data_IF_897284785626
#
_entry.id   IF_897284785626
#
_cell.length_a   1.000
_cell.length_b   1.000
_cell.length_c   1.000
_cell.angle_alpha   90.00
_cell.angle_beta   90.00
_cell.angle_gamma   90.00
#
_symmetry.space_group_name_H-M   'P 1'
#
loop_
_entity.id
_entity.type
_entity.pdbx_description
1 polymer ?
#
# COMPACT_ATOMS: atom_id res chain seq x y z
N UNK A 1 -19.64 -25.10 -52.22
CA UNK A 1 -19.09 -24.86 -50.68
C UNK A 1 -20.04 -24.31 -49.66
N UNK A 2 -21.01 -25.49 -49.09
CA UNK A 2 -21.10 -25.50 -48.08
C UNK A 2 -21.53 -24.61 -46.78
N UNK A 3 -22.50 -24.79 -46.62
CA UNK A 3 -23.34 -24.62 -45.24
C UNK A 3 -23.36 -23.86 -43.86
N UNK A 4 -24.23 -23.06 -43.16
CA UNK A 4 -25.36 -23.36 -43.21
C UNK A 4 -25.78 -22.53 -41.89
N UNK A 5 -27.02 -22.64 -41.67
CA UNK A 5 -28.03 -22.03 -40.53
C UNK A 5 -27.48 -20.90 -39.47
N UNK A 6 -28.84 -20.05 -39.37
CA UNK A 6 -29.54 -19.59 -38.29
C UNK A 6 -29.31 -20.11 -37.15
N UNK A 7 -28.79 -18.92 -36.40
CA UNK A 7 -29.16 -19.63 -34.75
C UNK A 7 -29.62 -17.59 -34.38
N UNK A 8 -31.09 -18.00 -34.56
CA UNK A 8 -31.56 -16.82 -33.01
C UNK A 8 -31.59 -16.98 -31.83
N UNK A 9 -31.25 -16.31 -30.81
CA UNK A 9 -31.31 -16.89 -29.78
C UNK A 9 -30.26 -16.09 -28.42
N UNK A 10 -30.75 -15.42 -27.55
CA UNK A 10 -30.78 -15.90 -26.47
C UNK A 10 -29.43 -15.31 -25.64
N UNK A 11 -29.28 -14.19 -24.51
CA UNK A 11 -28.73 -14.46 -23.63
C UNK A 11 -27.08 -14.33 -23.57
N UNK A 12 -26.76 -13.34 -22.86
CA UNK A 12 -25.76 -12.39 -22.12
C UNK A 12 -25.75 -10.84 -22.12
N UNK A 13 -26.68 -10.29 -21.13
CA UNK A 13 -26.60 -9.00 -20.13
C UNK A 13 -26.18 -9.86 -18.96
N UNK A 14 -24.95 -8.84 -18.74
CA UNK A 14 -23.66 -9.12 -17.83
C UNK A 14 -23.20 -9.59 -18.13
N UNK A 15 -21.79 -9.41 -18.20
CA UNK A 15 -20.95 -8.87 -18.01
C UNK A 15 -19.93 -8.44 -19.56
N UNK A 16 -18.80 -7.21 -18.67
CA UNK A 16 -17.81 -6.72 -17.82
C UNK A 16 -18.04 -5.27 -17.70
N UNK A 17 -18.10 -4.98 -15.99
CA UNK A 17 -18.23 -3.53 -15.65
C UNK A 17 -16.94 -2.68 -16.68
N UNK A 18 -17.69 -1.72 -17.53
CA UNK A 18 -16.62 -0.67 -18.05
C UNK A 18 -16.82 -0.31 -16.94
N UNK A 19 -15.71 0.52 -16.84
CA UNK A 19 -15.50 1.93 -16.41
C UNK A 19 -14.38 1.77 -14.88
N UNK A 20 -12.80 1.60 -15.15
CA UNK A 20 -12.34 2.43 -14.21
C UNK A 20 -11.39 1.86 -13.50
N UNK A 21 -10.01 0.87 -14.17
CA UNK A 21 -8.98 0.62 -13.56
C UNK A 21 -8.01 0.77 -14.76
N UNK A 22 -8.53 1.32 -16.18
CA UNK A 22 -7.44 1.71 -17.32
C UNK A 22 -6.51 3.21 -17.27
N UNK A 23 -6.96 3.50 -16.07
CA UNK A 23 -6.19 4.98 -16.24
C UNK A 23 -4.82 5.54 -15.03
N UNK A 24 -4.14 4.52 -15.22
CA UNK A 24 -2.84 4.72 -14.44
C UNK A 24 -1.50 4.30 -15.61
N UNK A 25 -1.40 5.51 -16.58
CA UNK A 25 0.10 6.20 -16.42
C UNK A 25 0.76 6.30 -15.15
N UNK A 26 1.01 5.25 -14.33
CA UNK A 26 2.12 4.85 -13.38
C UNK A 26 3.42 4.92 -13.68
N UNK A 27 3.52 6.29 -14.22
CA UNK A 27 5.20 7.15 -14.16
C UNK A 27 5.54 6.51 -13.35
N UNK A 28 6.76 5.50 -13.32
CA UNK A 28 7.57 4.88 -12.18
C UNK A 28 8.17 5.95 -10.98
N UNK A 29 8.02 6.98 -10.95
CA UNK A 29 8.86 8.57 -10.49
C UNK A 29 8.23 8.86 -9.69
N UNK A 30 6.51 8.33 -9.56
CA UNK A 30 5.72 9.05 -8.13
C UNK A 30 4.40 8.21 -7.15
N UNK A 31 4.98 7.15 -7.20
CA UNK A 31 3.78 6.35 -6.42
C UNK A 31 3.46 6.78 -5.61
N UNK A 32 1.91 7.26 -5.26
CA UNK A 32 1.34 8.20 -4.33
C UNK A 32 1.30 7.61 -2.47
N UNK A 33 1.48 8.20 -1.34
CA UNK A 33 1.24 7.31 -0.33
C UNK A 33 -0.59 6.80 -0.53
N UNK A 34 -1.34 7.51 -1.13
CA UNK A 34 -2.83 6.46 -1.69
C UNK A 34 -2.39 5.65 -2.38
N UNK A 35 -1.59 4.72 -2.74
CA UNK A 35 -1.24 4.01 -3.70
C UNK A 35 -0.57 3.19 -2.38
N UNK A 36 0.25 3.20 -1.94
CA UNK A 36 0.96 2.37 -0.78
C UNK A 36 -0.73 2.18 0.19
N UNK A 37 -0.86 3.19 0.99
CA UNK A 37 -2.85 2.58 1.82
C UNK A 37 -3.06 1.65 0.83
N UNK A 38 -3.70 1.74 -0.27
CA UNK A 38 -4.15 0.77 -0.82
C UNK A 38 -3.69 -0.85 -1.13
N UNK A 39 -2.34 -0.56 -1.73
CA UNK A 39 -1.37 -1.87 -1.34
C UNK A 39 -1.77 -2.46 -0.07
N UNK A 40 -1.26 -2.19 1.16
CA UNK A 40 -1.90 -2.31 2.32
C UNK A 40 -2.70 -2.80 2.61
N UNK A 41 -3.92 -2.54 2.00
CA UNK A 41 -5.17 -2.74 2.08
C UNK A 41 -5.80 -4.51 1.45
N UNK A 42 -5.23 -4.57 0.74
CA UNK A 42 -4.79 -5.45 -0.19
C UNK A 42 -3.77 -6.58 0.05
N UNK A 43 -3.20 -6.51 1.19
CA UNK A 43 -2.54 -7.61 2.21
C UNK A 43 -0.71 -7.29 1.39
N UNK A 44 -0.56 -6.68 0.31
CA UNK A 44 0.76 -6.44 -0.16
C UNK A 44 1.31 -5.32 0.45
N UNK A 45 2.16 -6.13 1.88
CA UNK A 45 2.67 -5.09 2.61
C UNK A 45 4.33 -5.26 2.25
N UNK A 46 5.10 -5.85 1.82
CA UNK A 46 5.96 -5.50 1.14
C UNK A 46 6.26 -4.48 0.26
N UNK A 47 4.95 -4.17 -0.94
CA UNK A 47 5.48 -3.37 -2.07
C UNK A 47 4.69 -1.91 -1.68
N UNK A 48 3.60 -2.07 -0.41
CA UNK A 48 3.47 -0.65 0.46
C UNK A 48 4.81 -0.25 0.91
N UNK A 49 5.41 -0.85 1.74
CA UNK A 49 7.05 -0.46 2.48
C UNK A 49 7.71 -0.10 1.49
N UNK A 50 7.74 -0.48 0.39
CA UNK A 50 9.20 0.15 -0.71
C UNK A 50 8.22 1.60 -0.87
N UNK A 51 7.12 1.66 -1.06
CA UNK A 51 6.89 3.11 -1.65
C UNK A 51 6.69 3.91 -0.47
N UNK A 52 6.39 3.69 0.78
CA UNK A 52 6.53 4.31 2.11
C UNK A 52 8.48 4.82 2.39
N UNK A 53 9.05 3.78 2.30
CA UNK A 53 10.41 4.15 2.36
C UNK A 53 11.05 5.01 1.22
N UNK A 54 10.52 5.32 0.04
CA UNK A 54 10.97 5.93 -1.34
C UNK A 54 10.07 7.38 -0.87
N UNK A 55 8.93 7.63 -0.10
CA UNK A 55 8.99 8.95 0.60
C UNK A 55 9.47 9.25 1.33
N UNK A 56 9.98 8.79 2.47
CA UNK A 56 10.78 8.65 3.40
C UNK A 56 12.19 9.44 3.24
N UNK A 57 12.97 9.07 1.80
CA UNK A 57 14.20 9.38 1.60
C UNK A 57 13.91 10.98 1.29
N UNK A 58 12.85 11.25 0.88
CA UNK A 58 12.28 12.91 0.31
C UNK A 58 12.13 13.65 1.34
N UNK A 59 12.55 13.34 2.79
CA UNK A 59 11.71 14.34 3.58
C UNK A 59 10.45 13.91 3.73
N UNK A 60 10.15 12.49 3.88
CA UNK A 60 8.35 12.04 4.16
C UNK A 60 7.72 12.89 5.33
N UNK A 61 6.30 13.17 5.19
CA UNK A 61 5.35 13.42 6.12
C UNK A 61 5.81 12.23 7.35
N UNK A 62 4.84 12.53 8.68
CA UNK A 62 4.48 11.63 9.94
C UNK A 62 3.88 10.48 8.96
N UNK A 63 3.32 10.67 7.94
CA UNK A 63 2.22 9.09 7.78
C UNK A 63 3.28 8.62 6.61
N UNK A 64 4.09 8.79 6.25
CA UNK A 64 4.91 7.54 6.02
C UNK A 64 5.44 6.81 6.39
N UNK A 65 5.79 7.53 7.48
CA UNK A 65 6.84 6.71 8.90
C UNK A 65 5.68 5.76 9.54
N UNK A 66 4.93 6.27 9.61
CA UNK A 66 3.33 5.23 10.43
C UNK A 66 2.74 4.33 9.43
N UNK A 67 2.83 4.60 8.37
CA UNK A 67 2.67 3.56 7.40
C UNK A 67 3.72 2.37 7.28
N UNK A 68 4.81 2.63 7.02
CA UNK A 68 6.24 1.62 6.51
C UNK A 68 6.19 1.00 7.68
N UNK A 69 6.08 1.54 9.16
CA UNK A 69 5.93 0.77 10.53
C UNK A 69 5.07 -0.04 10.57
N UNK A 70 3.89 -0.07 10.16
CA UNK A 70 2.48 -0.95 10.14
C UNK A 70 2.78 -1.90 9.13
N UNK A 71 3.22 -1.65 7.52
CA UNK A 71 3.87 -2.59 6.60
C UNK A 71 5.29 -3.79 7.72
N UNK A 72 6.43 -2.85 8.26
CA UNK A 72 7.40 -3.69 8.73
C UNK A 72 7.07 -5.12 9.96
N UNK A 73 5.53 -4.52 10.52
CA UNK A 73 4.98 -5.09 11.61
C UNK A 73 4.38 -6.01 11.04
N UNK A 74 3.61 -6.37 9.97
CA UNK A 74 2.53 -7.04 9.62
C UNK A 74 3.56 -8.23 8.56
N UNK A 75 4.99 -7.49 8.11
CA UNK A 75 6.06 -8.46 7.72
C UNK A 75 6.79 -9.16 9.12
N UNK A 76 6.51 -9.17 10.21
CA UNK A 76 7.38 -9.27 11.18
C UNK A 76 8.79 -9.15 10.94
N UNK A 77 8.97 -7.84 10.56
CA UNK A 77 10.46 -7.16 10.41
C UNK A 77 10.40 -6.02 11.50
N UNK A 78 10.37 -6.59 12.54
CA UNK A 78 10.05 -5.59 13.64
C UNK A 78 11.31 -4.65 14.48
N UNK A 79 12.56 -5.40 13.85
CA UNK A 79 13.67 -4.38 13.87
C UNK A 79 13.68 -3.27 13.16
N UNK A 80 13.31 -3.64 11.95
CA UNK A 80 13.45 -2.41 10.71
C UNK A 80 12.00 -1.18 11.05
N UNK A 81 11.08 -2.04 11.78
CA UNK A 81 9.88 -0.89 12.33
C UNK A 81 10.46 -0.11 13.28
N UNK A 82 11.65 -0.42 14.35
CA UNK A 82 11.93 0.27 15.40
C UNK A 82 12.90 1.13 14.81
N UNK A 83 13.97 0.86 13.83
CA UNK A 83 14.89 1.73 13.46
C UNK A 83 13.88 3.01 12.96
N UNK A 84 13.07 2.85 11.98
CA UNK A 84 12.09 3.70 11.11
C UNK A 84 11.56 4.83 12.48
N UNK A 85 10.58 3.96 13.90
CA UNK A 85 10.18 4.95 14.82
C UNK A 85 10.83 5.58 15.71
N UNK A 86 12.75 5.14 15.66
CA UNK A 86 13.73 6.45 16.03
C UNK A 86 14.07 7.12 15.27
N UNK A 87 14.07 7.36 13.81
CA UNK A 87 13.70 8.14 12.99
C UNK A 87 12.65 8.89 12.84
N UNK A 88 11.30 8.27 13.16
CA UNK A 88 10.40 9.46 13.02
C UNK A 88 10.17 10.20 14.42
N UNK A 89 11.00 9.45 15.45
CA UNK A 89 10.73 10.41 16.77
C UNK A 89 11.74 11.28 17.27
N UNK A 90 13.06 11.57 16.74
CA UNK A 90 13.77 11.96 16.14
C UNK A 90 13.33 13.30 15.97
N UNK A 91 12.47 13.32 14.49
CA UNK A 91 11.61 14.60 14.36
C UNK A 91 10.17 15.09 15.33
N UNK A 92 9.48 14.41 15.44
CA UNK A 92 8.82 14.33 16.62
C UNK A 92 8.39 13.59 17.74
N UNK A 93 9.33 14.04 18.65
CA UNK A 93 9.94 13.25 20.08
C UNK A 93 8.55 13.01 20.92
N UNK A 94 7.65 14.01 20.75
CA UNK A 94 6.81 14.29 21.90
C UNK A 94 5.20 13.34 21.40
N UNK A 95 5.36 13.11 20.24
CA UNK A 95 4.29 12.51 19.43
C UNK A 95 4.17 11.43 20.14
N UNK A 96 2.74 11.25 20.59
CA UNK A 96 2.14 10.30 21.27
C UNK A 96 1.91 8.61 20.74
N UNK A 97 1.33 9.23 19.28
CA UNK A 97 1.41 8.27 18.42
C UNK A 97 2.76 7.37 17.69
N UNK A 98 3.64 7.78 17.81
CA UNK A 98 4.99 7.24 17.71
C UNK A 98 4.97 6.55 18.72
N UNK A 99 5.02 7.05 19.60
CA UNK A 99 5.39 6.61 21.37
C UNK A 99 4.49 4.76 21.51
N UNK A 100 3.41 5.26 21.45
CA UNK A 100 2.46 3.88 20.97
C UNK A 100 2.43 2.81 20.44
N UNK A 101 3.27 3.28 18.98
CA UNK A 101 3.57 2.56 18.04
C UNK A 101 4.78 1.78 18.39
N UNK A 102 5.75 2.16 19.01
CA UNK A 102 6.48 2.00 19.55
C UNK A 102 6.71 0.79 20.58
N UNK A 103 5.62 0.75 21.59
CA UNK A 103 5.34 0.03 22.46
C UNK A 103 4.63 -0.97 21.62
N UNK A 104 3.55 -1.09 21.21
CA UNK A 104 2.98 -1.98 20.04
C UNK A 104 3.94 -2.93 19.09
N UNK A 105 5.20 -2.38 18.44
CA UNK A 105 6.21 -3.23 17.77
C UNK A 105 7.09 -4.02 19.03
N UNK A 106 7.34 -3.65 20.21
CA UNK A 106 7.85 -3.94 21.31
C UNK A 106 7.43 -5.34 21.97
N UNK A 107 6.08 -5.39 21.71
CA UNK A 107 5.50 -5.95 22.58
C UNK A 107 5.66 -7.05 21.72
N UNK A 108 5.49 -7.35 20.20
CA UNK A 108 5.27 -8.15 19.42
C UNK A 108 6.85 -8.71 18.87
N UNK A 109 7.84 -8.26 19.51
CA UNK A 109 9.26 -8.63 19.27
C UNK A 109 9.94 -9.73 20.01
#
# INVERSE_FOLDING_TARGET
MRIGDVTNGSSGFTERRASLSEALPSSPHLRRLTDAKELWRQGKFAEAASIFQRRLDADGPMDAYIGLVRCCTQLAAYDEALEVLGRALTKWPEDPVLHARRGFVLDEL
#
